data_IF_164644049182
#
_entry.id   IF_164644049182
#
_cell.length_a   1.000
_cell.length_b   1.000
_cell.length_c   1.000
_cell.angle_alpha   90.00
_cell.angle_beta   90.00
_cell.angle_gamma   90.00
#
_symmetry.space_group_name_H-M   'P 1'
#
loop_
_entity.id
_entity.type
_entity.pdbx_description
1 polymer ?
#
# COMPACT_ATOMS: atom_id res chain seq x y z
N UNK A 1 -6.88 5.50 19.14
CA UNK A 1 -6.12 4.61 18.16
C UNK A 1 -6.20 3.23 18.31
N UNK A 2 -5.96 1.94 18.07
CA UNK A 2 -6.53 0.60 18.15
C UNK A 2 -5.14 0.48 19.64
N UNK A 3 -5.58 -0.24 20.34
CA UNK A 3 -4.40 -1.01 20.96
C UNK A 3 -3.39 -2.03 20.28
N UNK A 4 -2.06 -1.82 20.18
CA UNK A 4 -0.96 -2.57 19.96
C UNK A 4 -1.40 -4.01 20.12
N UNK A 5 -2.38 -4.68 20.99
CA UNK A 5 -2.62 -6.10 21.30
C UNK A 5 -3.97 -6.17 20.14
N UNK A 6 -4.67 -5.48 19.43
CA UNK A 6 -5.66 -5.84 18.60
C UNK A 6 -5.21 -6.40 17.11
N UNK A 7 -3.85 -5.72 17.05
CA UNK A 7 -3.22 -6.07 15.88
C UNK A 7 -2.94 -7.19 15.93
N UNK A 8 -2.22 -8.18 16.66
CA UNK A 8 -1.57 -9.29 17.08
C UNK A 8 -2.49 -10.22 16.25
N UNK A 9 -1.69 -11.36 16.00
CA UNK A 9 -2.92 -12.78 15.56
C UNK A 9 -2.74 -13.28 17.04
N UNK A 10 -4.30 -13.85 16.88
CA UNK A 10 -4.70 -14.71 17.91
C UNK A 10 -3.76 -15.93 18.05
N UNK A 11 -4.16 -16.51 19.87
CA UNK A 11 -2.83 -17.37 20.33
C UNK A 11 -3.09 -18.57 19.48
N UNK A 12 -4.48 -19.22 19.35
CA UNK A 12 -4.90 -20.00 18.26
C UNK A 12 -4.97 -19.78 16.51
N UNK A 13 -3.60 -18.64 16.64
CA UNK A 13 -3.53 -18.78 14.63
C UNK A 13 -2.70 -19.65 14.14
N UNK A 14 -2.69 -20.27 13.50
CA UNK A 14 -2.16 -21.06 12.23
C UNK A 14 -0.59 -20.69 12.13
N UNK A 15 0.37 -21.70 12.42
CA UNK A 15 1.72 -21.59 12.02
C UNK A 15 2.20 -20.69 10.87
N UNK A 16 1.19 -20.81 9.66
CA UNK A 16 1.09 -20.24 8.64
C UNK A 16 0.85 -18.68 9.07
N UNK A 17 -0.31 -18.66 9.61
CA UNK A 17 -1.14 -16.90 9.98
C UNK A 17 0.35 -16.36 10.46
N UNK A 18 0.94 -17.05 11.80
CA UNK A 18 2.26 -16.17 12.17
C UNK A 18 3.18 -16.24 11.69
N UNK A 19 3.83 -16.76 10.70
CA UNK A 19 5.16 -16.77 10.11
C UNK A 19 4.67 -15.21 8.65
N UNK A 20 3.27 -15.52 8.50
CA UNK A 20 3.24 -14.41 7.57
C UNK A 20 3.11 -13.15 8.21
N UNK A 21 2.37 -13.34 9.45
CA UNK A 21 2.60 -11.85 10.48
C UNK A 21 3.79 -11.52 10.65
N UNK A 22 4.57 -12.61 10.90
CA UNK A 22 6.18 -11.97 11.19
C UNK A 22 6.91 -11.17 10.24
N UNK A 23 6.71 -11.86 8.85
CA UNK A 23 7.22 -11.10 8.00
C UNK A 23 6.58 -9.90 7.22
N UNK A 24 5.24 -9.85 6.87
CA UNK A 24 4.58 -8.53 6.71
C UNK A 24 5.09 -7.11 8.13
N UNK A 25 4.91 -7.95 9.65
CA UNK A 25 4.82 -6.91 10.40
C UNK A 25 6.04 -6.93 11.28
N UNK A 26 6.83 -7.67 10.86
CA UNK A 26 8.19 -7.81 11.54
C UNK A 26 9.37 -7.68 10.69
N UNK A 27 9.77 -6.02 10.94
CA UNK A 27 11.06 -5.95 10.41
C UNK A 27 12.60 -6.17 11.14
N UNK A 28 12.66 -7.32 11.71
CA UNK A 28 13.97 -7.82 12.25
C UNK A 28 14.49 -8.67 11.61
N UNK A 29 13.53 -9.63 10.89
CA UNK A 29 13.75 -11.15 9.89
C UNK A 29 13.98 -10.39 8.27
N UNK A 30 15.56 -11.10 8.03
CA UNK A 30 15.71 -10.47 6.30
C UNK A 30 13.89 -10.67 5.89
N UNK A 31 13.52 -11.77 5.67
CA UNK A 31 12.49 -11.95 5.16
C UNK A 31 11.43 -10.61 5.37
N UNK A 32 11.44 -10.30 6.12
CA UNK A 32 10.28 -9.09 6.52
C UNK A 32 11.13 -7.82 5.53
N UNK A 33 12.53 -7.21 6.14
CA UNK A 33 13.28 -6.30 4.87
C UNK A 33 12.89 -6.31 3.72
N UNK A 34 13.72 -7.84 3.14
CA UNK A 34 13.06 -7.95 1.69
C UNK A 34 11.99 -7.23 1.63
N UNK A 35 10.45 -8.00 2.21
CA UNK A 35 8.73 -7.82 1.62
C UNK A 35 9.00 -6.04 1.83
N UNK A 36 9.67 -5.00 2.99
CA UNK A 36 9.46 -4.18 2.58
C UNK A 36 9.96 -2.72 1.85
N UNK A 37 11.12 -3.79 1.76
CA UNK A 37 12.20 -3.19 0.57
C UNK A 37 11.13 -2.93 -0.87
N UNK A 38 10.84 -4.69 -1.30
CA UNK A 38 9.99 -4.62 -2.53
C UNK A 38 9.04 -3.76 -2.81
N UNK A 39 8.08 -3.51 -1.12
CA UNK A 39 6.93 -2.93 -1.12
C UNK A 39 7.29 -1.64 -1.47
N UNK A 40 8.54 -0.69 -0.73
CA UNK A 40 9.20 0.61 -1.22
C UNK A 40 9.22 0.34 -2.70
N UNK A 41 10.00 0.00 -3.43
CA UNK A 41 10.01 0.19 -4.61
C UNK A 41 8.80 -0.31 -5.97
N UNK A 42 7.93 -0.87 -5.44
CA UNK A 42 6.24 -1.35 -6.08
C UNK A 42 5.62 0.21 -6.02
N UNK A 43 5.71 0.60 -5.15
CA UNK A 43 5.00 1.88 -4.86
C UNK A 43 5.95 3.15 -5.71
N UNK A 44 7.30 3.61 -5.39
CA UNK A 44 7.87 4.16 -6.26
C UNK A 44 8.03 4.09 -7.91
N UNK A 45 8.17 3.07 -7.99
CA UNK A 45 7.54 2.72 -9.72
C UNK A 45 5.94 2.63 -10.47
N UNK A 46 5.13 2.32 -9.05
CA UNK A 46 3.99 2.97 -9.57
C UNK A 46 3.64 4.12 -9.70
N UNK A 47 3.88 5.25 -8.35
CA UNK A 47 3.70 6.74 -8.63
C UNK A 47 4.51 6.70 -10.31
N UNK A 48 5.67 6.75 -10.28
CA UNK A 48 6.06 7.13 -11.55
C UNK A 48 5.62 6.72 -12.90
N UNK A 49 4.44 5.43 -12.62
CA UNK A 49 3.85 5.27 -13.85
C UNK A 49 2.86 5.98 -13.83
N UNK A 50 2.11 6.53 -12.94
CA UNK A 50 0.81 7.65 -12.89
C UNK A 50 1.32 9.03 -13.41
N UNK A 51 3.38 8.91 -13.16
CA UNK A 51 2.93 10.50 -13.55
C UNK A 51 3.35 10.44 -14.82
N UNK A 52 3.73 9.23 -15.66
CA UNK A 52 4.30 9.42 -16.71
C UNK A 52 3.04 9.38 -17.58
N UNK A 53 1.31 8.92 -17.09
CA UNK A 53 0.25 9.05 -17.82
C UNK A 53 -0.46 10.19 -17.34
N UNK A 54 0.28 11.15 -16.97
CA UNK A 54 -0.06 12.55 -16.55
C UNK A 54 0.37 13.41 -17.76
N UNK A 55 1.10 12.39 -18.51
CA UNK A 55 2.09 13.27 -19.53
C UNK A 55 1.63 12.78 -21.14
N UNK A 56 0.13 14.02 -21.68
CA UNK A 56 -0.67 14.07 -22.78
C UNK A 56 0.46 13.31 -23.78
N UNK A 57 1.62 12.79 -24.21
CA UNK A 57 2.17 12.59 -25.45
C UNK A 57 2.59 11.49 -24.94
N UNK A 58 2.93 10.15 -23.52
CA UNK A 58 2.94 9.66 -23.34
C UNK A 58 1.97 8.59 -23.17
N UNK A 59 0.85 9.24 -22.75
CA UNK A 59 -0.26 8.49 -22.48
C UNK A 59 -0.95 8.21 -24.03
N UNK A 60 -0.67 8.95 -24.95
CA UNK A 60 -0.94 8.80 -26.39
C UNK A 60 -0.25 7.64 -27.04
N UNK A 61 0.87 7.43 -26.78
CA UNK A 61 1.49 6.43 -27.35
C UNK A 61 1.57 5.15 -26.20
N UNK A 62 1.85 4.83 -24.81
CA UNK A 62 2.02 4.21 -24.35
C UNK A 62 1.27 3.85 -22.93
N UNK A 63 -0.58 4.82 -23.28
CA UNK A 63 -1.19 4.14 -22.71
C UNK A 63 -1.88 2.58 -22.11
N UNK A 64 -2.16 2.35 -23.18
CA UNK A 64 -2.15 0.62 -22.84
C UNK A 64 -1.46 -0.18 -22.25
N UNK A 65 0.13 0.09 -22.27
CA UNK A 65 0.95 0.02 -21.43
C UNK A 65 1.01 0.15 -19.62
N UNK A 66 0.47 1.61 -19.46
CA UNK A 66 0.69 2.15 -18.50
C UNK A 66 -1.11 1.78 -17.19
N UNK A 67 -1.88 1.84 -18.51
CA UNK A 67 -3.03 1.01 -17.65
C UNK A 67 -2.42 -0.47 -17.36
N UNK A 68 -2.05 -1.05 -17.92
CA UNK A 68 -1.54 -2.68 -17.97
C UNK A 68 -0.58 -2.51 -16.27
N UNK A 69 0.11 -1.90 -16.40
CA UNK A 69 1.12 -1.55 -15.42
C UNK A 69 0.33 -1.03 -13.90
N UNK A 70 -0.94 -0.22 -14.30
CA UNK A 70 -1.66 0.16 -13.22
C UNK A 70 -2.65 -0.69 -12.17
N UNK A 71 -2.66 -1.72 -13.34
CA UNK A 71 -3.49 -2.81 -12.69
C UNK A 71 -2.84 -4.12 -12.11
N UNK A 72 -1.58 -3.66 -12.81
CA UNK A 72 -0.60 -5.02 -11.85
C UNK A 72 -0.41 -4.65 -10.49
N UNK A 73 -0.14 -2.82 -10.42
CA UNK A 73 0.44 -2.83 -8.92
C UNK A 73 -0.87 -2.67 -8.19
N UNK A 74 -2.12 -2.50 -8.77
CA UNK A 74 -3.73 -2.44 -8.01
C UNK A 74 -3.92 -4.04 -7.51
N UNK A 75 -3.87 -4.81 -8.13
CA UNK A 75 -4.18 -5.97 -7.53
C UNK A 75 -2.95 -6.56 -6.84
N UNK A 76 -1.68 -6.16 -7.15
CA UNK A 76 -0.57 -6.36 -6.25
C UNK A 76 -0.41 -5.71 -4.64
N UNK A 77 -1.59 -4.58 -4.35
CA UNK A 77 -1.57 -4.25 -3.31
C UNK A 77 -2.85 -4.24 -2.61
N UNK A 78 -3.81 -4.76 -3.87
CA UNK A 78 -4.47 -5.70 -3.13
C UNK A 78 -4.52 -6.39 -2.07
N UNK A 79 -3.55 -7.81 -2.60
CA UNK A 79 -3.41 -8.45 -2.05
C UNK A 79 -2.65 -8.60 -0.81
N UNK A 80 -2.07 -7.51 -1.06
CA UNK A 80 -1.03 -7.14 0.44
C UNK A 80 -1.91 -6.52 1.36
N UNK A 81 -2.96 -5.96 1.07
CA UNK A 81 -4.47 -5.00 2.04
C UNK A 81 -4.48 -6.40 2.68
N UNK A 82 -5.39 -7.48 1.75
CA UNK A 82 -5.54 -8.49 2.28
C UNK A 82 -5.06 -9.92 2.94
N UNK A 83 -3.62 -9.63 2.74
CA UNK A 83 -2.58 -10.46 3.57
C UNK A 83 -2.43 -9.84 5.17
N UNK A 84 -2.51 -8.05 5.31
CA UNK A 84 -2.79 -7.39 6.66
C UNK A 84 -3.73 -7.72 7.37
N UNK A 85 -4.87 -7.50 6.28
CA UNK A 85 -5.96 -7.86 7.08
C UNK A 85 -6.41 -9.56 7.75
N UNK A 86 -6.09 -10.48 6.56
CA UNK A 86 -5.71 -11.93 7.08
C UNK A 86 -4.77 -12.19 8.36
N UNK A 87 -3.80 -11.49 8.07
CA UNK A 87 -3.02 -12.18 9.74
C UNK A 87 -3.08 -11.01 11.07
N UNK A 88 -3.90 -10.21 11.06
CA UNK A 88 -4.18 -9.23 12.40
C UNK A 88 -5.81 -9.89 12.86
N UNK A 89 -5.31 -9.80 14.27
CA UNK A 89 -6.62 -10.45 14.95
C UNK A 89 -7.91 -9.82 14.66
N UNK A 90 -7.83 -8.23 14.87
CA UNK A 90 -9.51 -7.68 14.48
C UNK A 90 -9.26 -7.21 13.35
N UNK A 91 -9.43 -7.56 12.22
CA UNK A 91 -9.59 -7.27 10.48
C UNK A 91 -9.72 -5.44 10.85
N UNK A 92 -11.04 -5.46 11.60
CA UNK A 92 -12.01 -4.19 10.80
C UNK A 92 -11.08 -3.15 11.90
N UNK A 93 -10.58 -3.48 12.77
CA UNK A 93 -9.62 -2.47 13.79
C UNK A 93 -8.68 -1.69 12.81
N UNK A 94 -7.81 -3.25 12.10
CA UNK A 94 -7.07 -2.67 11.37
C UNK A 94 -7.49 -2.19 10.27
N UNK A 95 -8.47 -1.99 9.60
CA UNK A 95 -9.46 -1.06 8.10
C UNK A 95 -9.64 -0.23 8.45
N UNK A 96 -10.06 0.41 10.01
CA UNK A 96 -10.47 1.92 11.09
C UNK A 96 -9.19 2.56 11.41
N UNK A 97 -7.66 1.86 11.05
CA UNK A 97 -6.61 2.50 11.63
C UNK A 97 -6.04 3.32 10.68
N UNK A 98 -5.34 4.65 10.86
CA UNK A 98 -4.60 5.14 10.09
C UNK A 98 -4.11 4.36 8.79
N UNK A 99 -3.18 3.63 9.13
CA UNK A 99 -2.31 2.77 8.45
C UNK A 99 -3.34 1.53 7.22
N UNK A 100 -4.59 0.97 7.80
CA UNK A 100 -5.66 0.35 6.92
C UNK A 100 -6.22 1.23 5.79
N UNK A 101 -6.95 2.79 6.16
CA UNK A 101 -7.29 3.61 5.43
C UNK A 101 -6.24 4.12 4.49
N UNK A 102 -4.62 4.59 4.80
CA UNK A 102 -3.84 4.68 3.23
C UNK A 102 -4.14 3.72 2.44
N UNK A 103 -3.79 2.02 3.39
CA UNK A 103 -3.78 0.85 2.29
C UNK A 103 -5.22 0.71 1.56
N UNK A 104 -6.37 1.15 2.28
CA UNK A 104 -7.50 1.24 1.16
C UNK A 104 -7.39 1.74 -0.03
N UNK A 105 -7.25 3.57 0.93
CA UNK A 105 -7.23 4.42 0.05
C UNK A 105 -6.15 4.36 -1.21
N UNK A 106 -5.23 3.72 -1.61
CA UNK A 106 -3.80 3.53 -2.37
C UNK A 106 -4.51 2.30 -3.27
N UNK A 107 -5.46 1.85 -3.05
CA UNK A 107 -6.31 0.57 -3.86
C UNK A 107 -7.49 1.30 -4.67
N UNK A 108 -8.49 1.90 -3.96
CA UNK A 108 -9.89 2.40 -3.55
C UNK A 108 -9.88 2.85 -5.15
N UNK A 109 -9.56 3.80 -5.29
CA UNK A 109 -9.70 4.90 -6.58
C UNK A 109 -9.72 3.98 -7.89
N UNK A 110 -9.06 3.03 -8.14
CA UNK A 110 -9.16 1.95 -9.38
C UNK A 110 -10.26 1.31 -9.26
N UNK A 111 -10.73 1.17 -8.35
CA UNK A 111 -11.84 0.40 -8.39
C UNK A 111 -13.08 0.90 -8.38
N UNK A 112 -13.23 1.92 -7.42
CA UNK A 112 -14.30 3.29 -8.22
C UNK A 112 -14.71 3.61 -9.68
N UNK A 113 -13.24 3.65 -9.87
CA UNK A 113 -13.52 4.20 -11.49
C UNK A 113 -13.90 2.98 -12.55
N UNK A 114 -13.85 1.67 -12.24
CA UNK A 114 -14.90 0.83 -12.59
C UNK A 114 -16.01 0.99 -12.65
N UNK A 115 -16.81 1.19 -11.54
CA UNK A 115 -18.30 1.50 -11.00
C UNK A 115 -18.98 2.20 -11.37
N UNK A 116 -18.51 3.46 -11.68
CA UNK A 116 -19.00 4.86 -11.74
C UNK A 116 -19.05 5.06 -13.37
N UNK A 117 -20.29 4.77 -14.54
CA UNK A 117 -20.44 4.46 -15.73
C UNK A 117 -20.79 6.04 -16.25
N UNK A 118 -20.43 6.79 -17.15
CA UNK A 118 -21.60 8.13 -17.32
C UNK A 118 -20.41 9.17 -17.60
N UNK A 119 -21.18 10.15 -18.53
CA UNK A 119 -19.86 11.83 -18.75
C UNK A 119 -20.35 12.26 -17.77
N UNK A 120 -20.54 12.29 -16.82
CA UNK A 120 -20.18 13.32 -15.34
C UNK A 120 -19.22 12.81 -14.91
N UNK A 121 -18.37 11.84 -15.13
CA UNK A 121 -17.48 10.68 -14.19
C UNK A 121 -16.22 11.11 -14.62
N UNK A 122 -16.24 12.41 -15.92
CA UNK A 122 -15.10 12.81 -16.05
C UNK A 122 -14.12 13.58 -14.91
N UNK A 123 -14.74 14.52 -14.15
CA UNK A 123 -14.41 15.29 -13.31
C UNK A 123 -13.63 14.36 -12.06
N UNK A 124 -14.91 13.49 -11.37
CA UNK A 124 -14.70 11.82 -10.81
C UNK A 124 -13.67 11.51 -11.11
N UNK A 125 -12.98 10.57 -12.32
CA UNK A 125 -12.07 10.28 -12.51
C UNK A 125 -11.04 10.85 -12.71
N UNK A 126 -11.02 12.70 -13.40
CA UNK A 126 -9.74 13.32 -12.53
C UNK A 126 -9.36 13.50 -11.05
N UNK A 127 -10.36 13.69 -10.71
CA UNK A 127 -10.10 13.55 -9.16
C UNK A 127 -9.58 12.03 -8.41
N UNK A 128 -10.19 10.64 -9.05
CA UNK A 128 -9.42 9.68 -8.27
C UNK A 128 -8.14 9.45 -8.96
N UNK A 129 -8.17 9.84 -9.87
CA UNK A 129 -6.75 9.49 -10.80
C UNK A 129 -5.59 10.43 -10.03
N UNK A 130 -5.92 11.55 -9.38
CA UNK A 130 -5.23 12.63 -8.64
C UNK A 130 -4.68 11.59 -7.52
N UNK A 131 -6.29 11.64 -6.95
CA UNK A 131 -5.72 10.33 -5.43
C UNK A 131 -4.82 9.19 -5.44
N UNK A 132 -4.67 8.84 -6.34
CA UNK A 132 -3.87 7.85 -6.53
C UNK A 132 -2.44 8.43 -6.18
N UNK A 133 -1.96 9.36 -6.32
CA UNK A 133 -0.83 9.57 -5.86
C UNK A 133 -0.34 9.45 -4.14
N UNK A 134 -1.75 9.19 -3.51
CA UNK A 134 -1.90 9.39 -2.10
C UNK A 134 -0.98 7.70 -1.62
N UNK A 135 -0.91 7.15 -2.68
CA UNK A 135 -0.10 5.69 -2.67
C UNK A 135 1.58 5.90 -1.89
N UNK A 136 1.47 7.09 -2.32
CA UNK A 136 2.83 7.48 -1.33
C UNK A 136 2.95 7.77 -0.19
N UNK A 137 1.86 7.82 0.56
CA UNK A 137 1.37 7.73 1.97
C UNK A 137 1.82 6.78 2.45
N UNK A 138 1.31 5.26 1.68
CA UNK A 138 1.97 4.31 2.23
C UNK A 138 3.06 4.61 2.31
N UNK A 139 4.06 4.66 1.85
CA UNK A 139 5.77 5.21 2.24
C UNK A 139 5.65 5.70 4.20
N UNK A 140 5.46 6.34 4.05
CA UNK A 140 4.93 6.87 5.85
C UNK A 140 5.08 5.97 6.46
N UNK A 141 4.59 4.26 6.49
CA UNK A 141 5.12 3.52 7.09
C UNK A 141 5.72 3.17 7.62
N UNK A 142 6.86 3.34 6.21
CA UNK A 142 8.67 2.24 6.35
C UNK A 142 9.27 3.74 6.95
N UNK A 143 9.14 5.21 6.69
CA UNK A 143 9.78 6.07 6.78
C UNK A 143 9.91 6.72 8.10
N UNK A 144 8.61 6.07 9.42
CA UNK A 144 8.88 6.44 10.75
C UNK A 144 9.92 5.65 11.25
N UNK A 145 9.87 4.39 10.88
CA UNK A 145 11.09 3.50 11.34
C UNK A 145 12.23 3.74 11.27
N UNK A 146 12.48 4.14 9.82
CA UNK A 146 13.78 4.62 9.16
C UNK A 146 14.52 5.28 10.24
N UNK A 147 13.45 6.53 10.58
CA UNK A 147 13.83 7.72 11.59
C UNK A 147 14.71 7.60 13.27
N UNK A 148 14.37 6.30 13.57
CA UNK A 148 14.09 5.69 14.90
C UNK A 148 15.93 5.18 14.29
N UNK A 149 16.16 4.55 13.58
CA UNK A 149 17.33 3.81 13.20
C UNK A 149 18.48 4.87 13.21
N UNK A 150 18.24 6.04 12.47
CA UNK A 150 19.25 7.23 12.20
C UNK A 150 19.27 7.97 13.60
N UNK A 151 18.32 7.63 14.19
CA UNK A 151 18.67 8.64 15.55
C UNK A 151 19.68 7.74 16.39
N UNK A 152 19.44 6.62 16.43
CA UNK A 152 20.08 5.29 17.59
C UNK A 152 21.29 5.49 16.64
N UNK A 153 21.78 5.64 15.16
CA UNK A 153 23.09 5.45 14.40
C UNK A 153 23.73 6.98 15.04
N UNK A 154 22.77 7.88 14.93
CA UNK A 154 23.58 9.00 15.58
C UNK A 154 23.68 9.32 17.00
N UNK A 155 23.42 8.67 17.65
CA UNK A 155 23.32 8.34 19.47
C UNK A 155 24.98 7.71 19.58
N UNK A 156 24.85 6.56 18.52
CA UNK A 156 25.79 5.67 19.15
C UNK A 156 27.75 6.72 18.47
N UNK A 157 27.93 7.93 18.18
CA UNK A 157 28.80 8.04 17.70
C UNK A 157 28.59 9.20 19.17
#
# INVERSE_FOLDING_TARGET
MPDPNDLRPPFTASARRRRAYAVIFGHETRAGRLFDVFLIVAILISVLAIMLESVASVREEYGGVLRGVEWFFTVLFTIEYGLRLWCVGRPLAYAKSALGLIDLLAVLPTYVSLVVPGGQVLTVVRILRVLRVFRILHLTHYVGEAGVLVQALSASR
#
